data_IF_351319010305
#
_entry.id   IF_351319010305
#
_cell.length_a   1.000
_cell.length_b   1.000
_cell.length_c   1.000
_cell.angle_alpha   90.00
_cell.angle_beta   90.00
_cell.angle_gamma   90.00
#
_symmetry.space_group_name_H-M   'P 1'
#
loop_
_entity.id
_entity.type
_entity.pdbx_description
1 polymer ?
#
# COMPACT_ATOMS: atom_id res chain seq x y z
N UNK A 1 -14.48 22.70 -2.71
CA UNK A 1 -13.39 21.96 -2.09
C UNK A 1 -12.33 21.63 -3.13
N UNK A 2 -11.05 22.16 -3.39
CA UNK A 2 -10.40 21.47 -4.14
C UNK A 2 -9.90 20.00 -4.15
N UNK A 3 -10.13 18.89 -5.07
CA UNK A 3 -9.95 17.65 -4.56
C UNK A 3 -8.72 17.25 -4.15
N UNK A 4 -8.21 16.50 -2.98
CA UNK A 4 -7.10 16.55 -2.65
C UNK A 4 -5.82 15.68 -3.13
N UNK A 5 -4.76 16.23 -3.76
CA UNK A 5 -3.94 15.79 -4.45
C UNK A 5 -2.18 14.68 -4.39
N UNK A 6 -2.52 13.81 -4.55
CA UNK A 6 -1.47 12.89 -4.14
C UNK A 6 0.18 12.86 -5.19
N UNK A 7 0.97 12.83 -4.84
CA UNK A 7 2.41 12.46 -4.56
C UNK A 7 2.40 10.58 -5.12
N UNK A 8 2.78 10.43 -6.56
CA UNK A 8 3.02 9.00 -6.98
C UNK A 8 4.23 8.52 -6.95
N UNK A 9 4.47 7.51 -5.96
CA UNK A 9 6.20 7.26 -6.40
C UNK A 9 5.96 5.65 -5.83
N UNK A 10 6.95 5.25 -6.41
CA UNK A 10 7.22 3.96 -6.25
C UNK A 10 7.99 4.07 -4.60
N UNK A 11 7.87 2.57 -4.60
CA UNK A 11 7.79 2.41 -2.34
C UNK A 11 9.16 2.19 -2.31
N UNK A 12 10.69 1.53 -3.50
CA UNK A 12 11.91 1.69 -2.98
C UNK A 12 12.55 3.33 -2.48
N UNK A 13 11.74 4.63 -2.58
CA UNK A 13 11.70 5.75 -2.10
C UNK A 13 11.68 6.14 -0.89
N UNK A 14 11.49 4.91 0.00
CA UNK A 14 10.94 4.82 1.32
C UNK A 14 12.12 4.41 2.00
N UNK A 15 13.47 3.70 1.39
CA UNK A 15 14.55 3.34 1.72
C UNK A 15 15.56 4.34 2.68
N UNK A 16 15.73 4.82 3.59
CA UNK A 16 16.41 5.29 4.48
C UNK A 16 15.47 6.19 5.58
N UNK A 17 14.07 5.76 5.37
CA UNK A 17 12.75 7.14 5.46
C UNK A 17 13.15 7.02 7.31
N UNK A 18 14.02 6.32 8.09
CA UNK A 18 13.99 6.02 9.47
C UNK A 18 15.21 6.57 10.15
N UNK A 19 16.06 6.86 8.61
CA UNK A 19 17.37 7.60 9.18
C UNK A 19 17.22 9.01 8.53
N UNK A 20 16.63 9.53 7.97
CA UNK A 20 16.48 10.73 6.98
C UNK A 20 15.43 10.71 6.53
N UNK A 21 14.17 11.42 7.50
CA UNK A 21 12.51 10.91 6.97
C UNK A 21 12.67 12.61 6.01
N UNK A 22 13.23 13.39 6.07
CA UNK A 22 13.45 14.73 5.40
C UNK A 22 13.66 14.63 4.24
N UNK A 23 15.22 13.84 3.74
CA UNK A 23 15.39 13.54 2.78
C UNK A 23 14.63 12.88 1.52
N UNK A 24 14.33 11.64 2.38
CA UNK A 24 13.22 11.01 1.45
C UNK A 24 12.02 11.14 1.14
N UNK A 25 11.12 12.38 1.68
CA UNK A 25 10.06 12.75 1.54
C UNK A 25 10.67 14.18 0.29
N UNK A 26 11.43 15.17 0.59
CA UNK A 26 12.41 15.74 -0.56
C UNK A 26 12.42 14.71 -1.65
N UNK A 27 12.89 13.83 -1.65
CA UNK A 27 13.51 12.85 -3.00
C UNK A 27 12.16 12.40 -3.52
N UNK A 28 10.92 12.03 -2.54
CA UNK A 28 9.76 11.59 -3.30
C UNK A 28 8.74 13.01 -3.73
N UNK A 29 9.19 14.10 -3.47
CA UNK A 29 8.34 15.34 -3.89
C UNK A 29 8.94 15.45 -5.54
N UNK A 30 10.39 15.86 -5.48
CA UNK A 30 11.12 16.16 -6.72
C UNK A 30 10.65 14.71 -7.66
N UNK A 31 10.81 13.83 -7.05
CA UNK A 31 10.51 12.39 -8.19
C UNK A 31 8.89 12.52 -9.00
N UNK A 32 8.19 13.02 -7.85
CA UNK A 32 6.29 13.13 -8.16
C UNK A 32 6.39 14.34 -9.15
N UNK A 33 7.07 15.17 -8.78
CA UNK A 33 6.73 16.47 -9.90
C UNK A 33 7.82 16.66 -11.20
N UNK A 34 8.78 15.97 -11.36
CA UNK A 34 9.49 15.50 -12.64
C UNK A 34 8.72 14.47 -12.96
N UNK A 35 8.18 13.23 -12.25
CA UNK A 35 7.17 12.16 -13.33
C UNK A 35 5.87 13.24 -13.49
N UNK A 36 5.46 14.00 -13.22
CA UNK A 36 4.39 14.71 -13.37
C UNK A 36 4.03 15.63 -14.60
N UNK A 37 5.83 16.14 -14.70
CA UNK A 37 6.06 17.39 -16.36
C UNK A 37 6.46 16.23 -17.03
N UNK A 38 6.36 14.98 -17.12
CA UNK A 38 6.48 14.27 -18.16
C UNK A 38 5.06 14.10 -18.89
N UNK A 39 4.09 14.71 -18.30
CA UNK A 39 2.67 14.11 -18.76
C UNK A 39 2.63 15.65 -19.56
N UNK A 40 2.90 16.66 -19.06
CA UNK A 40 3.20 17.94 -19.95
C UNK A 40 3.49 17.79 -21.27
N UNK A 41 2.19 18.50 -22.85
CA UNK A 41 3.06 18.16 -23.98
C UNK A 41 4.19 19.53 -24.29
N UNK A 42 3.41 20.43 -23.89
CA UNK A 42 4.35 22.01 -23.72
C UNK A 42 4.95 22.42 -23.19
N UNK A 43 5.57 23.43 -23.30
CA UNK A 43 6.92 24.07 -22.71
C UNK A 43 8.40 22.91 -22.80
N UNK A 44 9.35 23.76 -22.27
CA UNK A 44 10.47 23.39 -21.91
C UNK A 44 10.87 22.76 -20.77
N UNK A 45 11.25 21.79 -20.61
CA UNK A 45 11.66 20.94 -19.40
C UNK A 45 11.53 21.72 -18.07
N UNK A 46 12.11 22.61 -18.02
CA UNK A 46 12.38 23.46 -17.07
C UNK A 46 10.74 24.05 -16.77
N UNK A 47 9.92 25.08 -17.77
CA UNK A 47 8.55 25.24 -17.69
C UNK A 47 7.52 24.39 -17.13
N UNK A 48 7.74 23.09 -17.99
CA UNK A 48 7.19 22.02 -16.90
C UNK A 48 7.24 21.47 -15.65
N UNK A 49 8.65 21.69 -15.10
CA UNK A 49 9.08 21.14 -13.91
C UNK A 49 8.31 22.13 -13.02
N UNK A 50 8.28 23.81 -13.14
CA UNK A 50 7.57 24.44 -12.54
C UNK A 50 6.16 24.79 -12.56
N UNK A 51 5.61 24.45 -14.19
CA UNK A 51 4.17 24.04 -14.05
C UNK A 51 3.50 22.62 -12.90
N UNK A 52 4.64 21.91 -12.93
CA UNK A 52 4.37 20.39 -12.16
C UNK A 52 4.44 20.82 -10.74
N UNK A 53 5.52 21.61 -10.28
CA UNK A 53 5.74 21.87 -8.91
C UNK A 53 4.58 22.68 -8.37
N UNK A 54 4.05 23.68 -9.53
CA UNK A 54 3.16 24.41 -8.68
C UNK A 54 1.75 23.57 -8.73
N UNK A 55 1.80 22.94 -9.56
CA UNK A 55 0.27 21.66 -9.70
C UNK A 55 -0.01 21.35 -8.32
N UNK A 56 1.38 20.78 -7.40
CA UNK A 56 1.43 20.86 -6.05
C UNK A 56 1.50 20.92 -4.97
N UNK A 57 1.56 22.49 -5.14
CA UNK A 57 1.66 23.91 -4.21
C UNK A 57 2.80 23.44 -3.78
N UNK A 58 3.95 22.81 -4.23
CA UNK A 58 5.30 22.81 -3.95
C UNK A 58 6.78 23.78 -4.18
N UNK A 59 7.34 24.44 -3.25
CA UNK A 59 8.21 25.23 -3.43
C UNK A 59 9.46 24.38 -3.22
N UNK A 60 9.80 23.63 -4.53
CA UNK A 60 11.71 22.84 -4.58
C UNK A 60 12.46 24.14 -4.77
N UNK A 61 13.74 23.57 -4.66
CA UNK A 61 15.63 24.21 -5.28
C UNK A 61 15.13 25.07 -6.24
N UNK A 62 16.18 25.14 -7.24
CA UNK A 62 16.17 25.75 -8.20
C UNK A 62 15.20 24.81 -9.31
N UNK A 63 14.27 24.88 -10.45
CA UNK A 63 14.11 24.47 -11.64
C UNK A 63 15.20 23.37 -11.67
N UNK A 64 16.33 23.83 -12.80
CA UNK A 64 17.60 22.78 -12.73
C UNK A 64 17.38 21.73 -11.99
N UNK A 65 17.84 21.64 -10.42
CA UNK A 65 18.29 20.93 -9.90
C UNK A 65 16.92 19.83 -9.80
N UNK A 66 15.85 20.56 -9.15
CA UNK A 66 14.70 19.84 -9.09
C UNK A 66 14.65 18.63 -10.44
N UNK A 67 14.78 19.24 -12.22
CA UNK A 67 14.75 18.19 -13.03
C UNK A 67 16.09 17.62 -12.94
N UNK A 68 17.31 17.82 -12.74
CA UNK A 68 18.20 16.63 -12.69
C UNK A 68 18.10 15.63 -11.62
N UNK A 69 17.66 16.22 -10.19
CA UNK A 69 17.64 15.10 -9.50
C UNK A 69 16.19 14.07 -10.03
N UNK A 70 15.07 14.65 -10.18
CA UNK A 70 14.21 14.25 -10.50
C UNK A 70 14.34 12.89 -11.72
N UNK A 71 14.92 13.50 -12.84
CA UNK A 71 15.69 12.69 -13.77
C UNK A 71 16.18 11.44 -13.28
N UNK A 72 17.23 11.74 -12.44
CA UNK A 72 18.14 10.67 -12.02
C UNK A 72 17.42 9.85 -11.17
N UNK A 73 16.78 10.05 -10.07
CA UNK A 73 15.69 9.30 -9.27
C UNK A 73 14.76 8.29 -10.73
N UNK A 74 13.78 9.18 -11.14
CA UNK A 74 13.49 8.07 -12.13
C UNK A 74 13.93 7.75 -13.58
N UNK A 75 14.82 7.82 -13.30
CA UNK A 75 15.97 6.86 -14.24
C UNK A 75 16.26 5.58 -13.80
N UNK A 76 16.99 6.00 -11.80
CA UNK A 76 17.20 4.80 -11.34
C UNK A 76 15.98 3.83 -10.73
N UNK A 77 14.91 4.13 -11.57
CA UNK A 77 13.98 2.97 -10.53
C UNK A 77 13.60 2.06 -11.59
N UNK A 78 13.40 0.54 -11.26
CA UNK A 78 12.94 -0.01 -12.47
C UNK A 78 11.58 -0.06 -13.02
N UNK A 79 11.35 -0.50 -14.57
CA UNK A 79 9.69 -0.32 -14.88
C UNK A 79 8.83 -1.04 -13.83
N UNK A 80 7.54 -1.00 -14.26
CA UNK A 80 6.37 -1.89 -13.28
C UNK A 80 6.82 -1.75 -11.74
N UNK A 81 7.38 -0.96 -11.30
CA UNK A 81 7.95 -0.92 -9.29
C UNK A 81 6.36 -0.27 -9.02
N UNK A 82 6.19 -0.85 -7.89
CA UNK A 82 4.98 -0.71 -7.26
C UNK A 82 4.77 0.53 -6.38
N UNK A 83 3.55 1.32 -6.77
CA UNK A 83 3.87 2.67 -6.44
C UNK A 83 2.77 2.96 -5.57
N UNK A 84 2.83 3.78 -4.63
CA UNK A 84 1.86 4.55 -3.34
C UNK A 84 1.99 6.18 -3.77
N UNK A 85 0.31 6.17 -3.27
CA UNK A 85 0.06 8.11 -3.63
C UNK A 85 -0.02 8.31 -2.06
N UNK A 86 0.61 8.89 -1.70
CA UNK A 86 0.95 10.04 -0.38
C UNK A 86 0.28 11.50 -0.71
N UNK A 87 -0.71 11.92 -0.08
CA UNK A 87 -1.45 12.94 -0.10
C UNK A 87 -0.43 14.32 0.20
N UNK A 88 -0.97 15.45 -0.55
CA UNK A 88 -0.31 16.24 -0.03
C UNK A 88 -0.42 17.24 1.12
N UNK A 89 -1.38 17.17 2.07
CA UNK A 89 -2.00 17.50 3.71
C UNK A 89 -0.55 16.04 4.56
N UNK A 90 -0.75 14.89 4.03
CA UNK A 90 0.12 13.92 5.06
C UNK A 90 1.71 14.29 4.38
N UNK A 91 1.91 14.71 3.66
CA UNK A 91 3.26 15.23 3.15
C UNK A 91 3.74 16.20 3.73
N UNK A 92 3.27 17.62 4.44
CA UNK A 92 3.44 18.71 4.94
C UNK A 92 3.95 18.28 6.36
N UNK A 93 2.73 17.51 6.59
CA UNK A 93 2.81 16.70 8.11
C UNK A 93 3.76 16.20 8.63
N UNK A 94 4.37 14.78 7.90
CA UNK A 94 5.51 14.73 8.00
C UNK A 94 6.49 15.54 7.70
N UNK A 95 6.69 16.41 7.03
CA UNK A 95 8.10 16.91 6.50
C UNK A 95 8.20 18.23 7.37
N UNK A 96 7.23 18.78 7.78
CA UNK A 96 7.28 20.28 8.50
C UNK A 96 8.13 20.35 9.70
N UNK A 97 6.87 18.86 10.34
CA UNK A 97 6.55 18.39 11.86
C UNK A 97 7.80 17.72 12.24
N UNK A 98 8.48 17.61 13.44
CA UNK A 98 9.45 16.40 14.04
C UNK A 98 8.18 15.15 14.55
N UNK A 99 8.68 13.89 13.99
CA UNK A 99 7.74 13.11 14.30
C UNK A 99 8.40 11.96 15.32
N UNK A 100 7.62 11.24 16.02
CA UNK A 100 8.25 10.23 17.03
C UNK A 100 8.66 9.12 15.67
N UNK A 101 9.61 8.02 16.69
CA UNK A 101 10.03 7.01 15.85
C UNK A 101 9.35 6.16 15.59
N UNK A 102 8.02 6.30 16.38
CA UNK A 102 6.76 5.60 16.25
C UNK A 102 6.08 5.76 15.60
N UNK A 103 5.35 6.96 15.19
CA UNK A 103 4.98 7.90 13.78
C UNK A 103 5.51 7.25 13.00
N UNK A 104 7.15 7.70 12.31
CA UNK A 104 7.42 7.32 11.01
C UNK A 104 7.02 5.72 10.70
N UNK A 105 7.52 4.86 11.51
CA UNK A 105 6.95 3.35 11.55
C UNK A 105 5.03 2.94 10.91
N UNK A 106 4.87 4.12 11.78
CA UNK A 106 3.46 3.66 11.30
C UNK A 106 2.84 4.08 10.01
N UNK A 107 3.79 5.22 9.40
CA UNK A 107 3.43 5.88 7.98
C UNK A 107 4.14 5.15 7.30
N UNK A 108 5.10 4.37 7.57
CA UNK A 108 5.93 3.48 6.78
C UNK A 108 4.77 2.43 6.16
N UNK A 109 4.24 1.59 7.35
CA UNK A 109 3.56 0.77 7.42
C UNK A 109 2.14 1.09 6.61
N UNK A 110 1.33 2.48 6.77
CA UNK A 110 0.39 2.84 6.22
C UNK A 110 0.85 3.06 4.44
N UNK A 111 1.61 3.63 4.30
CA UNK A 111 2.29 3.58 2.43
C UNK A 111 2.26 2.17 2.25
N UNK A 112 2.52 1.32 2.80
CA UNK A 112 3.53 -0.17 2.43
C UNK A 112 1.64 -0.79 2.65
N UNK A 113 0.42 -1.15 3.32
CA UNK A 113 -0.16 -1.39 3.31
C UNK A 113 -0.76 -0.74 1.65
N UNK A 114 -1.13 0.91 1.45
CA UNK A 114 -1.48 1.18 0.36
C UNK A 114 -1.11 0.98 -0.88
N UNK A 115 0.14 0.61 -0.85
CA UNK A 115 0.72 0.13 -2.44
C UNK A 115 0.61 -1.28 -2.45
N UNK A 116 0.48 -2.07 -1.35
CA UNK A 116 -0.18 -3.54 -1.48
C UNK A 116 -1.53 -3.53 -1.91
N UNK A 117 -2.71 -2.68 -1.26
CA UNK A 117 -3.77 -3.04 -2.06
C UNK A 117 -3.73 -2.31 -3.15
N UNK A 118 -3.35 -1.23 -3.88
CA UNK A 118 -3.50 -0.50 -5.23
C UNK A 118 -4.79 -0.21 -5.75
N UNK A 119 -5.47 -0.31 -6.27
CA UNK A 119 -6.70 -0.46 -6.73
C UNK A 119 -7.60 -1.52 -5.95
N UNK A 120 -6.83 -2.79 -5.54
CA UNK A 120 -8.21 -3.44 -4.75
C UNK A 120 -8.60 -2.97 -3.35
N UNK A 121 -9.98 -3.32 -3.61
CA UNK A 121 -10.61 -2.75 -2.57
C UNK A 121 -10.50 -3.83 -0.91
N UNK A 122 -10.19 -5.44 -1.24
CA UNK A 122 -9.34 -5.49 0.19
C UNK A 122 -8.18 -6.57 -0.69
N UNK A 123 -7.26 -6.76 0.44
CA UNK A 123 -6.29 -8.15 0.14
C UNK A 123 -5.73 -9.02 1.46
N UNK A 124 -5.82 -10.15 1.26
CA UNK A 124 -4.44 -10.61 2.13
C UNK A 124 -3.11 -10.92 2.43
N UNK A 125 -2.43 -10.39 3.02
CA UNK A 125 -1.38 -10.11 3.54
C UNK A 125 -0.35 -10.71 4.30
N UNK A 126 0.64 -10.84 4.52
CA UNK A 126 1.55 -11.45 5.78
C UNK A 126 2.81 -10.40 6.37
N UNK A 127 2.92 -10.69 6.95
CA UNK A 127 3.41 -9.81 8.37
C UNK A 127 5.14 -9.72 6.90
N UNK A 128 5.56 -10.73 6.89
CA UNK A 128 6.85 -10.78 6.00
C UNK A 128 7.23 -9.72 4.52
N UNK A 129 5.05 -9.62 4.29
CA UNK A 129 5.72 -8.84 3.16
C UNK A 129 5.57 -7.21 3.24
N UNK A 130 4.65 -7.41 4.35
CA UNK A 130 4.21 -5.75 5.03
C UNK A 130 5.76 -5.13 5.20
N UNK A 131 6.34 -5.83 6.40
CA UNK A 131 7.88 -5.17 6.76
C UNK A 131 8.63 -5.18 4.99
N UNK A 132 8.59 -6.17 4.41
CA UNK A 132 9.46 -5.65 3.42
C UNK A 132 9.12 -4.10 2.34
N UNK A 133 7.69 -4.06 2.07
CA UNK A 133 7.02 -2.92 1.73
C UNK A 133 7.19 -1.92 2.54
N UNK A 134 7.91 -1.59 4.11
CA UNK A 134 7.91 -0.71 4.97
C UNK A 134 9.01 -0.25 4.61
N UNK A 135 9.93 -1.29 4.81
CA UNK A 135 11.62 -1.21 3.88
C UNK A 135 11.78 -0.73 2.52
N UNK A 136 11.01 -0.56 1.82
CA UNK A 136 11.02 -0.33 0.53
C UNK A 136 11.39 -1.01 -0.29
N UNK A 137 11.30 -2.94 -0.17
CA UNK A 137 11.76 -3.66 -0.74
C UNK A 137 9.84 -3.87 -1.57
N UNK A 138 10.96 -4.55 -3.18
CA UNK A 138 9.69 -4.37 -4.05
C UNK A 138 9.16 -5.79 -3.85
N UNK A 139 9.15 -6.54 -3.13
CA UNK A 139 9.06 -8.17 -3.14
C UNK A 139 9.21 -8.86 -1.35
N UNK A 140 8.12 -9.87 -1.49
CA UNK A 140 8.32 -10.00 -0.04
C UNK A 140 9.75 -10.92 0.20
N UNK A 141 10.62 -10.76 1.68
CA UNK A 141 11.23 -11.47 2.63
C UNK A 141 11.20 -12.74 2.57
N UNK A 142 12.32 -12.91 2.58
CA UNK A 142 12.30 -15.05 3.29
C UNK A 142 12.15 -15.24 4.84
N UNK A 143 13.54 -13.75 5.63
CA UNK A 143 14.21 -13.24 6.76
C UNK A 143 14.02 -12.14 7.08
N UNK A 144 13.71 -12.38 8.15
CA UNK A 144 13.69 -10.85 9.11
C UNK A 144 14.97 -9.83 8.55
N UNK A 145 16.15 -11.31 8.64
CA UNK A 145 17.48 -10.23 8.56
C UNK A 145 17.95 -9.35 7.07
N UNK A 146 16.80 -9.90 6.46
CA UNK A 146 16.80 -9.29 5.23
C UNK A 146 16.39 -7.76 5.33
N UNK A 147 16.04 -6.92 6.15
CA UNK A 147 15.14 -5.82 7.02
C UNK A 147 16.33 -4.91 7.12
N UNK A 148 16.59 -3.68 6.57
CA UNK A 148 17.46 -2.65 7.90
C UNK A 148 17.20 -3.00 9.10
N UNK A 149 17.97 -2.04 9.62
CA UNK A 149 18.07 -2.41 11.27
C UNK A 149 16.96 -1.51 11.70
N UNK A 150 16.36 -0.53 10.80
CA UNK A 150 15.70 0.29 11.98
C UNK A 150 14.22 0.15 11.38
N UNK A 151 14.09 -0.84 10.75
CA UNK A 151 12.58 -1.39 10.20
C UNK A 151 12.95 -2.64 11.01
N UNK A 152 13.73 -3.26 11.03
CA UNK A 152 14.29 -4.45 11.89
C UNK A 152 13.38 -4.53 13.34
N UNK A 153 13.74 -3.79 13.94
CA UNK A 153 13.09 -3.38 15.24
C UNK A 153 11.98 -3.35 15.91
N UNK A 154 11.25 -3.17 14.60
CA UNK A 154 9.20 -3.07 14.09
C UNK A 154 9.02 -5.08 14.24
N UNK A 155 9.80 -6.01 13.15
CA UNK A 155 9.58 -6.59 12.99
C UNK A 155 9.56 -8.26 13.78
N UNK A 156 8.81 -7.71 14.77
CA UNK A 156 8.41 -8.64 15.39
C UNK A 156 6.59 -8.97 15.72
N UNK A 157 5.89 -9.80 16.65
CA UNK A 157 4.77 -10.09 16.82
C UNK A 157 4.28 -9.02 17.46
N UNK A 158 4.72 -8.03 18.64
CA UNK A 158 4.17 -7.18 19.51
C UNK A 158 3.83 -5.94 18.85
N UNK A 159 5.43 -5.61 18.31
CA UNK A 159 5.09 -4.48 17.37
C UNK A 159 4.56 -3.96 16.37
N UNK A 160 4.46 -5.45 15.41
CA UNK A 160 3.59 -5.32 14.58
C UNK A 160 2.39 -5.15 14.53
N UNK A 161 1.43 -5.37 15.71
CA UNK A 161 0.43 -5.76 16.69
C UNK A 161 0.25 -4.22 17.10
N UNK A 162 0.73 -3.61 17.74
CA UNK A 162 0.67 -2.17 18.27
C UNK A 162 0.72 -1.10 16.94
N UNK A 163 1.61 -1.80 15.96
CA UNK A 163 1.74 -0.61 14.82
C UNK A 163 0.39 -0.53 13.86
N UNK A 164 -0.36 -1.85 13.86
CA UNK A 164 -1.53 -2.28 12.89
C UNK A 164 -2.76 -1.68 14.10
N UNK A 165 -3.15 -1.74 15.26
CA UNK A 165 -3.93 -0.91 16.38
C UNK A 165 -3.79 0.49 16.22
N UNK A 166 -2.63 1.12 16.35
CA UNK A 166 -2.49 2.37 16.03
C UNK A 166 -2.90 2.84 14.31
N UNK A 167 -2.71 1.88 13.35
CA UNK A 167 -3.42 2.09 11.97
C UNK A 167 -5.06 2.10 11.96
N UNK A 168 -5.06 1.10 12.85
CA UNK A 168 -7.17 0.97 13.11
C UNK A 168 -7.59 2.10 13.60
N UNK A 169 -7.34 2.58 14.77
CA UNK A 169 -7.39 3.17 16.02
C UNK A 169 -7.78 4.84 14.65
N UNK A 170 -6.41 5.57 13.93
CA UNK A 170 -5.98 6.26 13.84
C UNK A 170 -5.73 7.33 12.37
N UNK A 171 -5.86 5.84 11.68
CA UNK A 171 -5.77 5.60 10.12
C UNK A 171 -6.74 5.14 9.32
N UNK A 172 -7.68 4.47 9.99
CA UNK A 172 -9.02 4.18 9.48
C UNK A 172 -8.60 2.66 8.64
N UNK A 173 -7.85 2.01 9.39
CA UNK A 173 -7.40 0.22 8.46
C UNK A 173 -8.29 -0.51 8.96
N UNK A 174 -8.66 -0.73 7.90
CA UNK A 174 -9.98 -2.00 7.99
C UNK A 174 -9.18 -3.41 8.53
N UNK A 175 -9.08 -4.33 9.23
CA UNK A 175 -8.42 -5.07 9.53
C UNK A 175 -9.05 -6.68 9.72
N UNK A 176 -8.58 -7.78 9.33
CA UNK A 176 -9.29 -8.77 10.27
C UNK A 176 -8.44 -10.33 9.93
N UNK A 177 -7.85 -11.05 11.17
CA UNK A 177 -6.70 -12.11 10.68
C UNK A 177 -7.39 -13.31 11.59
N UNK A 178 -8.53 -13.61 11.87
CA UNK A 178 -9.07 -14.51 13.09
C UNK A 178 -8.80 -15.80 11.82
N UNK A 179 -8.27 -16.75 12.38
CA UNK A 179 -7.93 -18.68 12.68
C UNK A 179 -7.41 -18.12 11.02
N UNK A 180 -6.33 -17.79 10.90
CA UNK A 180 -5.73 -17.37 9.32
C UNK A 180 -4.32 -17.81 9.25
N UNK A 181 -3.43 -17.68 8.37
CA UNK A 181 -1.95 -17.27 8.65
C UNK A 181 -2.09 -15.85 7.52
N UNK A 182 -1.80 -15.15 8.67
CA UNK A 182 -1.36 -13.89 7.60
C UNK A 182 -2.48 -12.51 8.16
N UNK A 183 -2.78 -11.93 7.25
CA UNK A 183 -4.35 -10.85 7.51
C UNK A 183 -4.81 -10.18 6.46
N UNK A 184 -6.13 -10.10 6.85
CA UNK A 184 -6.95 -9.29 5.46
C UNK A 184 -6.81 -7.54 5.73
N UNK A 185 -6.62 -7.05 4.91
CA UNK A 185 -6.99 -5.40 5.27
C UNK A 185 -7.59 -4.59 4.32
N UNK A 186 -8.33 -3.39 4.50
CA UNK A 186 -8.89 -2.70 3.55
C UNK A 186 -9.38 -0.96 4.35
N UNK A 187 -8.88 -0.40 3.17
CA UNK A 187 -8.90 0.90 3.70
C UNK A 187 -10.12 1.62 2.73
N UNK A 188 -11.43 0.81 2.41
CA UNK A 188 -12.65 1.12 2.02
C UNK A 188 -13.52 0.42 2.01
N UNK A 189 -13.31 -0.92 2.56
CA UNK A 189 -14.55 -1.80 2.83
C UNK A 189 -15.07 -1.35 4.29
N UNK A 190 -16.73 -1.83 4.04
CA UNK A 190 -16.91 -2.38 6.11
C UNK A 190 -16.05 -3.23 6.57
N UNK A 191 -16.44 -3.00 7.97
CA UNK A 191 -15.09 -4.44 8.65
C UNK A 191 -16.18 -5.63 8.38
N UNK A 192 -17.35 -5.36 8.47
CA UNK A 192 -18.26 -6.75 8.49
C UNK A 192 -18.13 -7.47 6.49
N UNK A 193 -17.94 -6.38 6.18
CA UNK A 193 -17.81 -6.76 4.05
C UNK A 193 -16.44 -7.87 4.15
N UNK A 194 -15.13 -7.05 4.40
CA UNK A 194 -14.15 -7.65 5.30
C UNK A 194 -14.19 -9.13 5.65
N UNK A 195 -14.38 -9.05 6.47
CA UNK A 195 -14.77 -10.07 7.46
C UNK A 195 -15.89 -11.58 6.74
N UNK A 196 -16.62 -11.37 5.40
CA UNK A 196 -17.20 -11.93 5.21
C UNK A 196 -16.61 -12.25 3.83
N UNK A 197 -15.70 -11.47 3.51
CA UNK A 197 -14.75 -11.71 1.99
C UNK A 197 -14.13 -12.84 2.80
N UNK A 198 -13.57 -12.69 3.88
CA UNK A 198 -12.03 -13.70 3.65
C UNK A 198 -12.90 -15.05 4.89
N UNK A 199 -13.85 -14.98 5.40
CA UNK A 199 -14.66 -16.22 5.54
C UNK A 199 -15.25 -16.94 4.72
N UNK A 200 -15.61 -16.26 3.35
CA UNK A 200 -16.14 -17.16 2.09
C UNK A 200 -14.82 -17.90 1.66
N UNK A 201 -13.72 -17.13 1.83
CA UNK A 201 -12.08 -18.02 1.48
C UNK A 201 -11.92 -19.68 1.81
N UNK A 202 -12.45 -20.03 3.24
CA UNK A 202 -12.13 -20.53 3.93
C UNK A 202 -12.50 -21.90 3.43
N UNK A 203 -11.58 -23.14 3.79
CA UNK A 203 -11.80 -24.18 2.91
C UNK A 203 -12.55 -25.24 3.87
N UNK A 204 -13.12 -25.05 4.95
CA UNK A 204 -13.99 -25.53 5.85
C UNK A 204 -15.46 -25.20 5.07
N UNK A 205 -15.87 -23.88 5.24
CA UNK A 205 -17.31 -23.21 4.11
C UNK A 205 -17.41 -23.82 3.17
N UNK A 206 -16.01 -23.61 2.24
CA UNK A 206 -16.22 -24.26 0.72
C UNK A 206 -16.45 -25.90 0.73
N UNK A 207 -16.19 -26.29 1.48
CA UNK A 207 -16.12 -28.42 1.36
C UNK A 207 -17.41 -28.14 1.98
N UNK A 208 -18.22 -27.39 3.20
CA UNK A 208 -19.64 -27.45 3.28
C UNK A 208 -20.35 -27.14 2.24
N UNK A 209 -20.23 -25.83 1.33
CA UNK A 209 -21.06 -25.48 0.08
C UNK A 209 -21.09 -26.56 -0.84
N UNK A 210 -19.84 -27.13 -1.19
CA UNK A 210 -19.86 -28.35 -1.85
C UNK A 210 -20.36 -29.23 -1.68
N UNK A 211 -20.61 -29.76 -0.13
CA UNK A 211 -21.28 -31.56 0.01
C UNK A 211 -22.87 -30.85 0.11
N UNK A 212 -23.48 -29.50 0.36
CA UNK A 212 -24.47 -29.31 -0.22
C UNK A 212 -24.95 -29.39 -1.95
N UNK A 213 -24.30 -28.47 -2.10
CA UNK A 213 -24.52 -28.84 -3.88
C UNK A 213 -24.71 -30.31 -5.04
N UNK A 214 -23.20 -31.49 -4.00
CA UNK A 214 -23.62 -32.39 -4.09
C UNK A 214 -24.71 -33.11 -3.77
N UNK A 215 -25.47 -32.93 -2.57
CA UNK A 215 -26.78 -33.61 -2.41
C UNK A 215 -27.74 -32.90 -3.07
N UNK A 216 -27.82 -31.51 -3.84
CA UNK A 216 -29.03 -31.00 -3.92
C UNK A 216 -29.00 -31.93 -5.65
N UNK A 217 -27.89 -31.66 -6.04
CA UNK A 217 -27.87 -32.59 -7.66
C UNK A 217 -28.01 -34.26 -7.52
N UNK A 218 -27.61 -34.86 -6.26
CA UNK A 218 -28.16 -36.36 -6.04
C UNK A 218 -29.74 -36.29 -6.09
N UNK A 219 -30.29 -35.49 -5.11
CA UNK A 219 -32.01 -35.57 -5.12
C UNK A 219 -32.37 -35.24 -6.38
N UNK A 220 -32.23 -34.00 -7.32
CA UNK A 220 -32.38 -33.74 -8.82
C UNK A 220 -32.50 -35.02 -9.69
N UNK A 221 -31.56 -36.24 -9.57
CA UNK A 221 -31.04 -36.91 -10.65
C UNK A 221 -32.00 -37.75 -9.95
N UNK A 222 -32.25 -38.37 -8.28
CA UNK A 222 -33.41 -39.46 -8.31
C UNK A 222 -34.91 -39.29 -8.55
N UNK A 223 -34.96 -37.82 -8.47
CA UNK A 223 -36.43 -37.11 -8.94
C UNK A 223 -36.84 -37.34 -10.75
N UNK A 224 -35.22 -37.09 -11.18
CA UNK A 224 -35.16 -37.55 -13.00
C UNK A 224 -35.90 -38.99 -12.66
N UNK A 225 -34.85 -39.99 -11.96
CA UNK A 225 -34.82 -41.16 -12.43
C UNK A 225 -36.58 -42.03 -11.90
N UNK A 226 -37.11 -40.78 -11.38
CA UNK A 226 -38.53 -41.31 -10.30
C UNK A 226 -39.81 -41.49 -11.59
N UNK A 227 -38.95 -40.03 -12.24
CA UNK A 227 -40.33 -39.75 -13.31
C UNK A 227 -39.79 -40.61 -14.98
N UNK A 228 -38.98 -40.70 -15.18
CA UNK A 228 -38.71 -42.34 -16.08
C UNK A 228 -39.07 -42.94 -15.93
N UNK A 229 -39.18 -43.99 -14.74
CA UNK A 229 -40.07 -45.01 -14.45
C UNK A 229 -41.30 -45.15 -14.45
N UNK A 230 -41.99 -44.31 -14.39
CA UNK A 230 -43.37 -44.28 -14.83
C UNK A 230 -43.75 -43.61 -16.23
#
# INVERSE_FOLDING_TARGET
MSKEKYLNFPIQLLVGFMIDSKKVLYDISVYAVYENSLKLELGTDLEKIKTSASFYNMTLGSDKNTFDKGKTLYNSIPTNSPKVGLSISRFWEFYENDKSEFDKICFLAFLSIKSILGTKSYCKVTNLYLWARMDGKTSTIIEVSELSNEVRKYANRYQSENIKNELILNWHLIYYSRYTRGFYISLKMSLEDLIFEAEKKRKSIKENQQKQLQNEALKKALERLKTTTN
#
